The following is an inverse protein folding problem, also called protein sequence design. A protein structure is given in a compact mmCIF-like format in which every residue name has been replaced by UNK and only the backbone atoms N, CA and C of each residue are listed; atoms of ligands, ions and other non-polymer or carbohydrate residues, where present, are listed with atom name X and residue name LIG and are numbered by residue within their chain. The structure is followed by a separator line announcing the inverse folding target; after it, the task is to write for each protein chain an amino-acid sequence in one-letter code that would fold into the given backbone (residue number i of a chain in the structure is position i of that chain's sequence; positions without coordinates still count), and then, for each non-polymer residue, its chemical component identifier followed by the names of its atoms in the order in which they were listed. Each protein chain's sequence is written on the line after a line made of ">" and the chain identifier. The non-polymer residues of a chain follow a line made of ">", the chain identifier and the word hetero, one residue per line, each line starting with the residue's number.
data_IF_612173667623
#
_entry.id   IF_612173667623
#
_cell.length_a   1.000
_cell.length_b   1.000
_cell.length_c   1.000
_cell.angle_alpha   90.00
_cell.angle_beta   90.00
_cell.angle_gamma   90.00
#
_symmetry.space_group_name_H-M   'P 1'
#
loop_
_entity.id
_entity.type
_entity.pdbx_description
1 polymer ?
#
# COMPACT_ATOMS: atom_id res chain seq x y z
N UNK A 1 6.31 34.89 -7.89
CA UNK A 1 5.37 35.22 -8.31
C UNK A 1 4.38 35.52 -7.51
N UNK A 2 3.64 36.74 -7.45
CA UNK A 2 2.65 37.38 -6.59
C UNK A 2 1.51 36.30 -7.45
N UNK A 3 0.63 35.68 -6.35
CA UNK A 3 -0.74 35.69 -6.61
C UNK A 3 -1.18 36.92 -6.89
N UNK A 4 -2.52 35.83 -8.16
CA UNK A 4 -3.37 36.56 -8.60
C UNK A 4 -4.65 36.59 -7.86
N UNK A 5 -5.08 37.08 -6.38
CA UNK A 5 -5.97 36.90 -5.78
C UNK A 5 -7.09 37.19 -6.12
N UNK A 6 -7.33 38.13 -7.44
CA UNK A 6 -8.41 38.62 -8.26
C UNK A 6 -9.15 37.19 -8.57
N UNK A 7 -8.44 36.22 -9.08
CA UNK A 7 -8.72 35.11 -10.06
C UNK A 7 -9.12 33.96 -8.87
N UNK A 8 -8.68 34.04 -7.78
CA UNK A 8 -9.53 33.14 -6.35
C UNK A 8 -10.50 34.05 -5.91
N UNK A 9 -10.37 35.09 -5.74
CA UNK A 9 -11.61 36.05 -4.93
C UNK A 9 -13.24 36.14 -6.11
N UNK A 10 -12.66 36.20 -7.30
CA UNK A 10 -13.62 35.57 -8.49
C UNK A 10 -13.66 34.59 -9.12
N UNK A 11 -13.43 34.15 -9.59
CA UNK A 11 -13.62 33.31 -10.83
C UNK A 11 -13.65 31.80 -9.66
N UNK A 12 -12.82 31.66 -8.83
CA UNK A 12 -12.36 30.53 -8.23
C UNK A 12 -13.32 30.24 -6.81
N UNK A 13 -13.67 31.59 -6.15
CA UNK A 13 -15.08 31.31 -5.29
C UNK A 13 -16.22 31.26 -5.71
N UNK A 14 -16.57 31.73 -7.32
CA UNK A 14 -17.73 31.65 -7.61
C UNK A 14 -17.75 29.96 -8.34
N UNK A 15 -16.77 28.92 -8.54
CA UNK A 15 -16.62 27.65 -8.92
C UNK A 15 -16.67 27.07 -7.93
N UNK A 16 -16.16 27.31 -6.67
CA UNK A 16 -16.61 26.67 -5.43
C UNK A 16 -17.96 26.28 -5.20
N UNK A 17 -18.74 28.22 -5.27
CA UNK A 17 -20.13 28.03 -4.80
C UNK A 17 -20.64 27.32 -5.40
N UNK A 18 -20.58 27.12 -6.69
CA UNK A 18 -21.01 26.38 -7.82
C UNK A 18 -21.14 24.89 -7.52
N UNK A 19 -19.93 24.41 -7.03
CA UNK A 19 -19.62 22.74 -6.45
C UNK A 19 -20.45 22.79 -5.39
N UNK A 20 -20.72 23.63 -4.32
CA UNK A 20 -21.34 23.17 -3.40
C UNK A 20 -23.29 23.18 -3.67
N UNK A 21 -23.45 24.09 -4.21
CA UNK A 21 -25.02 24.14 -4.73
C UNK A 21 -25.11 22.81 -5.72
N UNK A 22 -24.63 22.62 -6.53
CA UNK A 22 -24.39 21.57 -7.50
C UNK A 22 -25.31 20.24 -6.88
N UNK A 23 -26.07 19.37 -7.44
CA UNK A 23 -26.85 18.10 -7.13
C UNK A 23 -25.95 17.01 -7.08
N UNK A 24 -24.35 17.19 -7.61
CA UNK A 24 -22.98 16.26 -8.11
C UNK A 24 -22.83 15.84 -6.66
N UNK A 25 -22.52 14.00 -6.91
CA UNK A 25 -22.21 13.44 -5.25
C UNK A 25 -20.92 13.92 -4.75
N UNK A 26 -20.26 14.49 -5.94
CA UNK A 26 -18.79 14.56 -5.85
C UNK A 26 -18.27 15.90 -6.31
N UNK A 27 -17.36 16.57 -5.57
CA UNK A 27 -16.75 17.56 -6.33
C UNK A 27 -15.29 17.66 -6.49
N UNK A 28 -14.36 18.04 -7.58
CA UNK A 28 -13.28 17.77 -8.06
C UNK A 28 -12.32 18.57 -7.96
N UNK A 29 -11.09 18.96 -7.57
CA UNK A 29 -10.00 20.15 -7.06
C UNK A 29 -8.95 19.00 -7.95
N UNK A 30 -8.30 20.25 -9.29
CA UNK A 30 -7.40 19.64 -9.90
C UNK A 30 -6.33 19.75 -8.85
N UNK A 31 -5.72 20.93 -8.39
CA UNK A 31 -4.64 21.50 -7.78
C UNK A 31 -5.39 22.00 -6.32
N UNK A 32 -4.71 21.95 -5.28
CA UNK A 32 -4.36 22.94 -3.83
C UNK A 32 -2.78 23.01 -3.54
N UNK A 33 -2.24 24.56 -3.45
CA UNK A 33 -0.91 24.42 -3.69
C UNK A 33 -0.88 25.25 -2.74
N UNK A 34 0.38 26.26 -2.39
CA UNK A 34 0.75 27.00 -1.74
C UNK A 34 0.12 28.72 -2.06
N UNK A 35 -0.38 28.85 -2.98
CA UNK A 35 -0.63 30.03 -3.59
C UNK A 35 -2.22 30.80 -3.36
N UNK A 36 -3.16 29.40 -2.70
CA UNK A 36 -4.40 29.48 -2.39
C UNK A 36 -4.43 29.90 -1.06
N UNK A 37 -3.21 29.29 -0.08
CA UNK A 37 -3.09 30.07 1.11
C UNK A 37 -2.74 31.31 1.58
N UNK A 38 -2.39 32.22 0.20
CA UNK A 38 -2.27 33.18 0.79
C UNK A 38 -4.09 34.26 0.61
N UNK A 39 -5.01 33.23 0.32
CA UNK A 39 -6.23 33.71 -0.06
C UNK A 39 -7.31 33.17 1.24
N UNK A 40 -7.36 33.59 2.59
CA UNK A 40 -7.83 33.59 3.12
C UNK A 40 -9.56 32.99 2.84
N UNK A 41 -9.89 33.94 2.70
CA UNK A 41 -11.91 33.57 1.65
C UNK A 41 -12.00 32.04 0.95
N UNK A 42 -10.56 32.12 0.21
CA UNK A 42 -10.76 30.49 -0.60
C UNK A 42 -10.66 29.68 0.00
N UNK A 43 -9.61 29.94 1.18
CA UNK A 43 -9.50 28.71 1.94
C UNK A 43 -10.54 28.51 2.87
N UNK A 44 -10.97 29.46 3.82
CA UNK A 44 -12.42 29.15 4.07
C UNK A 44 -13.29 28.23 3.29
N UNK A 45 -13.61 28.91 1.84
CA UNK A 45 -14.92 28.00 0.70
C UNK A 45 -14.14 26.72 0.38
N UNK A 46 -13.00 26.62 0.86
CA UNK A 46 -12.85 24.92 0.39
C UNK A 46 -12.84 24.25 1.78
N UNK A 47 -12.62 24.90 2.88
CA UNK A 47 -12.86 24.11 3.93
C UNK A 47 -14.82 23.73 4.15
N UNK A 48 -15.56 24.61 3.63
CA UNK A 48 -17.00 24.43 3.53
C UNK A 48 -17.39 23.66 2.50
N UNK A 49 -16.87 23.47 1.54
CA UNK A 49 -17.11 22.12 0.52
C UNK A 49 -16.15 21.26 1.05
N UNK A 50 -15.30 21.12 1.55
CA UNK A 50 -14.65 19.67 2.19
C UNK A 50 -16.17 19.25 2.98
N UNK A 51 -16.63 19.87 3.75
CA UNK A 51 -18.14 19.67 5.23
C UNK A 51 -19.40 19.45 4.49
N UNK A 52 -19.35 19.74 3.44
CA UNK A 52 -20.60 19.48 2.53
C UNK A 52 -20.51 18.49 1.63
N UNK A 53 -19.56 18.05 1.01
CA UNK A 53 -19.51 17.67 -0.59
C UNK A 53 -18.21 16.14 -0.32
N UNK A 54 -18.75 15.15 -0.83
CA UNK A 54 -17.48 14.04 -1.00
C UNK A 54 -16.32 14.94 -2.03
N UNK A 55 -15.01 14.65 -1.25
CA UNK A 55 -14.06 15.64 -2.55
C UNK A 55 -12.88 14.61 -2.83
N UNK A 56 -12.43 14.55 -3.82
CA UNK A 56 -11.65 14.25 -4.03
C UNK A 56 -10.75 15.43 -5.07
N UNK A 57 -9.28 15.89 -4.09
CA UNK A 57 -8.42 16.57 -4.58
C UNK A 57 -6.67 16.26 -4.39
N UNK A 58 -6.33 16.88 -5.91
CA UNK A 58 -4.72 16.99 -5.27
C UNK A 58 -4.14 18.23 -4.64
N UNK A 59 -3.31 17.76 -3.57
CA UNK A 59 -3.05 18.64 -3.08
C UNK A 59 -1.27 18.65 -2.99
N UNK A 60 -0.41 19.58 -3.15
CA UNK A 60 0.61 19.53 -3.06
C UNK A 60 1.36 19.01 -1.96
N UNK A 61 2.53 18.62 -2.37
CA UNK A 61 3.55 18.04 -1.30
C UNK A 61 4.34 19.02 -0.12
N UNK A 62 4.13 20.09 -0.59
CA UNK A 62 4.58 21.67 0.52
C UNK A 62 3.55 21.64 1.75
N UNK A 63 4.18 21.67 2.67
CA UNK A 63 3.64 22.24 4.16
C UNK A 63 3.40 23.76 4.00
N UNK A 64 1.91 23.95 4.10
CA UNK A 64 1.14 25.57 4.47
C UNK A 64 0.46 25.01 5.60
N UNK A 65 0.19 26.31 6.56
CA UNK A 65 -1.14 26.11 7.43
C UNK A 65 -2.19 25.57 7.08
N UNK A 66 -2.50 26.17 5.55
CA UNK A 66 -3.76 26.08 4.96
C UNK A 66 -3.59 24.01 4.29
N UNK A 67 -2.90 23.83 3.67
CA UNK A 67 -2.48 22.21 3.29
C UNK A 67 -2.80 21.14 4.28
N UNK A 68 -1.83 21.74 5.43
CA UNK A 68 -1.57 20.77 6.70
C UNK A 68 -2.76 20.64 7.67
N UNK A 69 -3.62 21.68 7.73
CA UNK A 69 -5.07 21.66 8.13
C UNK A 69 -5.91 20.73 7.17
N UNK A 70 -6.03 20.46 6.00
CA UNK A 70 -6.90 19.53 5.21
C UNK A 70 -6.08 18.15 5.52
N UNK A 71 -4.70 18.26 5.60
CA UNK A 71 -3.92 16.75 5.78
C UNK A 71 -4.85 16.43 7.07
N UNK A 72 -4.82 16.75 8.32
CA UNK A 72 -5.02 16.39 9.52
C UNK A 72 -6.73 16.48 9.75
N UNK A 73 -7.35 16.70 9.19
CA UNK A 73 -8.95 16.57 9.01
C UNK A 73 -9.21 14.65 9.13
N UNK A 74 -9.63 14.08 10.22
CA UNK A 74 -10.09 12.71 10.44
C UNK A 74 -10.59 12.36 9.43
N UNK A 75 -11.83 13.19 8.18
CA UNK A 75 -12.25 12.63 7.70
C UNK A 75 -11.49 12.53 6.06
N UNK A 76 -10.61 12.99 6.05
CA UNK A 76 -9.56 13.04 4.90
C UNK A 76 -8.87 12.03 5.11
N UNK A 77 -8.97 10.98 3.72
CA UNK A 77 -7.80 10.30 3.47
C UNK A 77 -6.72 10.77 2.40
N UNK A 78 -5.53 10.93 3.49
CA UNK A 78 -4.43 11.36 2.49
C UNK A 78 -3.76 10.48 1.53
N UNK A 79 -3.57 10.11 0.41
CA UNK A 79 -3.04 9.26 -0.28
C UNK A 79 -1.35 10.25 -1.17
N UNK A 80 -0.40 9.46 -0.56
CA UNK A 80 1.02 10.25 -1.60
C UNK A 80 1.23 9.02 -2.55
N UNK A 81 1.16 10.30 -3.77
CA UNK A 81 1.81 9.75 -5.13
C UNK A 81 2.83 9.09 -5.24
N UNK A 82 4.16 10.19 -4.27
CA UNK A 82 5.38 10.19 -4.87
C UNK A 82 5.44 8.86 -3.57
N UNK A 83 5.24 8.46 -2.55
CA UNK A 83 5.25 7.54 -1.71
C UNK A 83 3.85 6.61 -1.45
N UNK A 84 3.91 6.00 -2.43
CA UNK A 84 2.15 5.33 -2.46
C UNK A 84 2.66 4.28 -0.83
N UNK A 85 2.14 4.16 0.21
CA UNK A 85 2.19 3.32 0.78
C UNK A 85 0.82 2.92 1.51
N UNK A 86 0.36 1.76 0.36
CA UNK A 86 -0.73 1.04 0.38
C UNK A 86 -0.06 0.02 1.16
N UNK A 87 -0.90 -0.06 2.49
CA UNK A 87 -0.54 -1.29 3.42
C UNK A 87 -0.49 -2.64 2.40
N UNK A 88 0.12 -3.25 2.01
CA UNK A 88 0.32 -4.54 1.39
C UNK A 88 0.87 -5.57 1.91
N UNK A 89 0.04 -6.82 1.95
CA UNK A 89 0.98 -7.81 2.79
C UNK A 89 1.71 -8.37 1.87
N UNK A 90 2.37 -9.73 2.30
CA UNK A 90 2.88 -10.69 1.80
C UNK A 90 2.38 -12.20 2.37
N UNK A 91 2.53 -13.03 1.30
CA UNK A 91 2.35 -14.27 1.83
C UNK A 91 3.74 -15.06 0.74
N UNK A 92 4.34 -15.01 1.43
CA UNK A 92 5.49 -16.73 0.79
C UNK A 92 4.73 -17.76 0.47
N UNK A 93 4.34 -18.24 -0.33
CA UNK A 93 4.49 -19.61 -1.02
C UNK A 93 4.85 -20.73 -0.63
N UNK A 94 5.33 -21.70 0.27
CA UNK A 94 6.42 -22.32 0.85
C UNK A 94 6.09 -24.08 0.71
N UNK A 95 4.84 -24.26 0.14
CA UNK A 95 4.06 -25.48 0.73
C UNK A 95 4.34 -26.51 -0.47
N UNK A 96 5.42 -25.98 -1.44
CA UNK A 96 5.59 -27.23 -2.42
C UNK A 96 6.48 -28.43 -2.13
N UNK A 97 6.15 -29.61 -1.91
CA UNK A 97 7.00 -30.71 -1.46
C UNK A 97 8.29 -31.16 -2.54
N UNK A 98 8.54 -30.53 -3.07
CA UNK A 98 9.77 -30.72 -4.47
C UNK A 98 9.95 -32.23 -4.96
N UNK A 99 8.56 -33.17 -5.34
CA UNK A 99 8.37 -34.54 -5.31
C UNK A 99 9.46 -35.07 -6.51
N UNK A 100 9.62 -33.71 -7.46
CA UNK A 100 10.60 -34.30 -9.18
C UNK A 100 12.19 -33.51 -7.84
N UNK A 101 12.44 -33.05 -7.10
CA UNK A 101 13.91 -32.98 -6.65
C UNK A 101 14.60 -33.86 -6.07
N UNK A 102 13.64 -34.76 -5.17
CA UNK A 102 13.83 -36.19 -4.43
C UNK A 102 14.01 -35.39 -2.96
N UNK A 103 14.13 -34.28 -2.58
CA UNK A 103 14.54 -33.72 -1.24
C UNK A 103 13.61 -32.30 -1.14
N UNK A 104 13.35 -31.73 -0.11
CA UNK A 104 12.61 -30.41 -0.25
C UNK A 104 13.78 -29.27 -0.67
N UNK A 105 12.98 -29.09 -2.01
CA UNK A 105 13.64 -28.07 -2.57
C UNK A 105 14.28 -26.66 -2.00
N UNK A 106 13.20 -26.15 -1.05
CA UNK A 106 13.17 -25.06 -0.41
C UNK A 106 14.76 -25.60 0.55
N UNK A 107 15.23 -26.18 1.00
CA UNK A 107 16.22 -26.25 1.82
C UNK A 107 17.99 -26.85 1.01
N UNK A 108 17.59 -26.71 -0.18
CA UNK A 108 18.65 -27.12 -1.03
C UNK A 108 19.68 -26.41 -1.08
N UNK A 109 21.00 -26.13 -1.03
CA UNK A 109 21.58 -25.57 -1.38
C UNK A 109 22.08 -24.67 -2.34
N UNK A 110 22.02 -23.00 -2.42
CA UNK A 110 21.91 -22.03 -3.39
C UNK A 110 22.63 -21.18 -3.01
N UNK A 111 24.53 -21.10 -3.34
CA UNK A 111 25.00 -20.22 -2.88
C UNK A 111 25.51 -20.26 -1.42
N UNK A 112 25.32 -21.58 -0.86
CA UNK A 112 25.76 -21.72 0.76
C UNK A 112 24.63 -21.46 1.36
N UNK A 113 23.26 -21.42 1.05
CA UNK A 113 22.57 -20.78 1.86
C UNK A 113 21.16 -21.78 1.49
N UNK A 114 20.20 -22.39 1.98
CA UNK A 114 18.99 -22.71 1.59
C UNK A 114 18.26 -21.86 0.38
N UNK A 115 17.76 -22.16 -0.40
CA UNK A 115 16.85 -21.69 -2.05
C UNK A 115 15.73 -20.65 -1.11
N UNK A 116 15.27 -21.01 -0.13
CA UNK A 116 14.08 -19.97 0.37
C UNK A 116 14.90 -18.50 0.94
N UNK A 117 16.23 -18.78 1.33
CA UNK A 117 16.60 -17.28 1.74
C UNK A 117 16.77 -16.03 0.92
N UNK A 118 16.66 -16.86 -0.09
CA UNK A 118 16.67 -15.70 -1.35
C UNK A 118 15.42 -14.53 -1.73
N UNK A 119 14.03 -15.60 -1.52
CA UNK A 119 12.95 -14.90 -1.33
C UNK A 119 12.42 -14.16 0.09
N UNK A 120 13.13 -15.07 1.52
CA UNK A 120 12.72 -14.50 2.50
C UNK A 120 13.60 -12.81 2.66
N UNK A 121 14.62 -12.35 2.11
CA UNK A 121 15.77 -11.88 2.10
C UNK A 121 14.96 -10.69 1.18
N UNK A 122 14.72 -10.97 -0.03
CA UNK A 122 14.10 -9.96 -0.99
C UNK A 122 12.52 -9.36 -0.70
N UNK A 123 11.65 -10.26 0.14
CA UNK A 123 10.60 -9.61 1.01
C UNK A 123 10.57 -8.99 2.17
N UNK A 124 12.02 -8.71 2.61
CA UNK A 124 12.66 -8.22 3.96
C UNK A 124 12.27 -6.84 4.10
N UNK A 125 12.02 -6.10 4.72
CA UNK A 125 12.33 -4.73 4.98
C UNK A 125 10.25 -3.59 5.29
N UNK A 126 10.84 -2.63 5.48
CA UNK A 126 9.50 -1.82 5.89
C UNK A 126 8.34 -1.87 4.16
N UNK A 127 8.66 -2.55 3.44
CA UNK A 127 8.01 -2.57 2.33
C UNK A 127 6.30 -2.96 2.36
N UNK A 128 6.26 -4.17 3.34
CA UNK A 128 5.08 -4.65 3.07
C UNK A 128 4.92 -4.28 4.75
N UNK A 129 3.07 -3.65 5.18
CA UNK A 129 2.65 -3.94 6.25
C UNK A 129 2.58 -5.35 7.21
N UNK A 130 2.85 -6.43 6.54
CA UNK A 130 2.67 -7.78 7.15
C UNK A 130 3.33 -8.67 6.13
N UNK A 131 4.22 -9.66 6.63
CA UNK A 131 4.38 -10.66 6.18
C UNK A 131 4.06 -12.46 6.33
N UNK A 132 4.12 -13.70 6.00
CA UNK A 132 3.73 -14.62 6.43
C UNK A 132 4.41 -15.66 5.39
N UNK A 133 5.04 -16.76 6.28
CA UNK A 133 5.54 -17.73 5.19
C UNK A 133 4.48 -18.69 5.69
N UNK A 134 3.70 -19.77 4.32
CA UNK A 134 2.49 -20.51 4.41
C UNK A 134 3.78 -22.30 3.83
N UNK A 135 4.05 -22.74 4.74
CA UNK A 135 4.82 -23.92 4.57
C UNK A 135 4.10 -25.19 4.75
N UNK A 136 4.50 -26.23 4.33
CA UNK A 136 3.93 -27.88 4.82
C UNK A 136 5.40 -28.84 5.17
N UNK A 137 6.64 -28.16 5.32
CA UNK A 137 7.74 -28.24 5.75
C UNK A 137 8.47 -27.90 7.07
N UNK A 138 8.48 -28.97 7.97
CA UNK A 138 8.84 -28.46 9.21
C UNK A 138 10.44 -27.61 9.22
N UNK A 139 11.23 -28.31 8.40
CA UNK A 139 12.22 -27.99 7.85
C UNK A 139 12.43 -25.95 7.74
N UNK A 140 11.44 -25.49 7.00
CA UNK A 140 11.20 -23.97 6.98
C UNK A 140 10.68 -23.29 7.49
N UNK A 141 9.83 -24.20 8.55
CA UNK A 141 8.89 -23.71 9.74
C UNK A 141 10.10 -23.18 10.76
N UNK A 142 10.77 -24.29 11.04
CA UNK A 142 12.20 -24.25 11.98
C UNK A 142 13.26 -22.97 11.33
N UNK A 143 13.85 -23.22 10.11
CA UNK A 143 14.16 -21.87 9.62
C UNK A 143 13.70 -20.46 9.94
N UNK A 144 12.29 -20.06 9.36
CA UNK A 144 11.13 -18.85 9.94
C UNK A 144 11.49 -18.84 11.10
N UNK A 145 11.41 -19.49 12.09
CA UNK A 145 11.20 -19.42 13.62
C UNK A 145 12.67 -19.23 14.20
N UNK A 146 13.70 -19.53 13.95
CA UNK A 146 14.83 -18.64 14.13
C UNK A 146 15.07 -17.77 13.84
N UNK A 147 14.87 -17.34 12.56
CA UNK A 147 14.74 -16.21 12.01
C UNK A 147 13.79 -14.48 12.20
N UNK A 148 12.88 -15.09 13.38
CA UNK A 148 11.82 -14.62 14.12
C UNK A 148 10.82 -13.77 12.39
N UNK A 149 10.80 -14.14 11.59
CA UNK A 149 9.48 -14.45 10.21
C UNK A 149 8.42 -15.21 10.75
N UNK A 150 7.10 -14.45 10.62
CA UNK A 150 6.09 -15.45 10.87
C UNK A 150 5.63 -16.43 9.44
N UNK A 151 5.26 -17.50 10.43
CA UNK A 151 5.11 -18.94 10.03
C UNK A 151 3.79 -19.40 10.05
N UNK A 152 3.44 -20.40 9.09
CA UNK A 152 2.19 -20.99 9.35
C UNK A 152 2.57 -22.22 8.78
N UNK A 153 2.61 -23.61 9.74
CA UNK A 153 2.97 -24.48 9.10
C UNK A 153 1.74 -25.91 8.78
N UNK A 154 0.88 -25.75 7.74
CA UNK A 154 0.31 -26.94 7.58
C UNK A 154 0.09 -28.17 6.93
N UNK A 155 -0.82 -29.35 6.70
CA UNK A 155 -1.00 -30.36 6.05
C UNK A 155 -1.74 -30.57 5.00
N UNK A 156 -2.55 -29.14 4.78
CA UNK A 156 -3.58 -29.63 3.54
C UNK A 156 -2.70 -29.49 2.21
N UNK A 157 -3.37 -30.50 1.76
CA UNK A 157 -3.03 -30.71 0.24
C UNK A 157 -2.69 -29.91 -1.20
N UNK A 158 -3.61 -28.78 -1.23
CA UNK A 158 -3.82 -28.21 -2.48
C UNK A 158 -3.53 -26.89 -2.37
N UNK A 159 -2.69 -26.07 -3.37
CA UNK A 159 -2.32 -24.68 -3.49
C UNK A 159 -2.95 -23.57 -2.87
N UNK A 160 -4.39 -23.92 -3.37
CA UNK A 160 -5.09 -22.90 -3.03
C UNK A 160 -5.67 -22.55 -1.39
N UNK A 161 -4.93 -23.92 -0.67
CA UNK A 161 -5.23 -23.96 0.97
C UNK A 161 -4.08 -22.86 1.29
N UNK A 162 -2.82 -22.89 0.77
CA UNK A 162 -1.59 -22.37 1.35
C UNK A 162 -2.23 -20.50 0.59
N UNK A 163 -3.03 -20.26 -0.26
CA UNK A 163 -3.63 -18.80 -0.53
C UNK A 163 -4.39 -18.68 0.45
N UNK A 164 -5.10 -19.36 0.95
CA UNK A 164 -6.49 -19.21 1.63
C UNK A 164 -6.02 -18.72 3.03
N UNK A 165 -5.11 -19.79 3.76
CA UNK A 165 -4.37 -19.83 5.12
C UNK A 165 -3.56 -18.25 5.05
N UNK A 166 -2.66 -18.35 4.18
CA UNK A 166 -2.01 -17.10 4.52
C UNK A 166 -2.20 -16.12 4.48
N UNK A 167 -3.40 -15.62 3.38
CA UNK A 167 -4.20 -14.34 3.23
C UNK A 167 -5.25 -13.94 4.53
N UNK A 168 -5.89 -15.06 5.20
CA UNK A 168 -7.04 -15.18 6.60
C UNK A 168 -5.99 -15.07 7.37
N UNK A 169 -4.55 -15.57 7.50
CA UNK A 169 -3.23 -14.84 8.94
C UNK A 169 -3.44 -13.49 8.79
N UNK A 170 -2.94 -12.91 7.69
CA UNK A 170 -2.65 -11.83 7.36
C UNK A 170 -3.92 -10.71 7.88
N UNK A 171 -4.99 -11.20 6.88
CA UNK A 171 -6.69 -10.13 7.11
C UNK A 171 -6.66 -10.34 9.01
N UNK A 172 -6.07 -11.04 9.73
CA UNK A 172 -6.74 -11.88 10.87
C UNK A 172 -6.28 -10.76 12.04
N UNK A 173 -4.77 -10.57 11.62
CA UNK A 173 -3.60 -9.08 12.44
C UNK A 173 -4.00 -7.68 11.61
N UNK A 174 -3.97 -7.82 10.07
CA UNK A 174 -4.40 -6.68 9.63
C UNK A 174 -5.20 -6.15 8.66
N UNK A 175 -6.71 -6.07 9.60
CA UNK A 175 -7.92 -6.08 8.61
C UNK A 175 -7.61 -4.91 7.16
N UNK A 176 -7.20 -3.85 7.54
CA UNK A 176 -7.00 -2.95 6.62
C UNK A 176 -5.94 -2.95 5.70
N UNK A 177 -5.52 -4.26 5.58
CA UNK A 177 -4.55 -4.12 3.37
C UNK A 177 -5.55 -4.28 2.89
N UNK A 178 -4.93 -3.23 2.04
CA UNK A 178 -5.22 -2.73 0.71
C UNK A 178 -4.80 -3.61 -0.28
N UNK A 179 -3.92 -4.66 -0.19
CA UNK A 179 -3.39 -5.39 -0.65
C UNK A 179 -2.72 -6.84 -0.44
N UNK A 180 -2.43 -7.75 -1.45
CA UNK A 180 -1.51 -8.86 -0.78
C UNK A 180 -0.34 -9.27 -2.36
N UNK A 181 0.32 -9.74 -2.19
CA UNK A 181 1.24 -10.44 -3.07
C UNK A 181 1.70 -11.85 -2.96
N UNK A 182 1.56 -12.38 -3.42
CA UNK A 182 1.50 -13.84 -3.00
C UNK A 182 3.10 -14.24 -3.58
N UNK A 183 4.57 -14.27 -3.13
CA UNK A 183 5.54 -14.75 -3.82
C UNK A 183 5.65 -16.45 -3.53
N UNK A 184 6.49 -16.99 -4.53
CA UNK A 184 6.79 -18.19 -4.53
C UNK A 184 8.19 -18.93 -3.95
N UNK A 185 8.36 -19.48 -2.63
CA UNK A 185 9.58 -19.70 -2.11
C UNK A 185 10.39 -20.04 -3.13
N UNK A 186 10.28 -20.85 -4.34
CA UNK A 186 11.76 -21.31 -5.06
C UNK A 186 11.57 -20.45 -6.06
N UNK A 187 12.01 -19.04 -6.17
CA UNK A 187 12.29 -17.88 -6.99
C UNK A 187 13.18 -17.45 -6.45
N UNK A 188 14.22 -18.14 -6.78
CA UNK A 188 15.73 -17.22 -6.44
C UNK A 188 16.30 -16.09 -6.76
N UNK A 189 15.78 -15.88 -8.21
CA UNK A 189 16.12 -14.51 -9.17
C UNK A 189 15.42 -14.13 -8.92
N UNK A 190 13.99 -13.72 -8.03
CA UNK A 190 13.36 -12.59 -7.35
C UNK A 190 13.70 -11.82 -7.27
N UNK A 191 14.24 -10.33 -7.42
CA UNK A 191 15.17 -9.47 -6.68
C UNK A 191 14.21 -8.65 -5.58
N UNK A 192 14.30 -7.52 -4.75
CA UNK A 192 13.79 -6.86 -3.84
C UNK A 192 13.27 -5.42 -5.12
N UNK A 193 13.87 -5.15 -6.18
CA UNK A 193 13.92 -4.01 -6.84
C UNK A 193 12.50 -4.32 -7.63
N UNK A 194 12.16 -6.03 -7.80
CA UNK A 194 11.38 -6.20 -8.81
C UNK A 194 10.01 -6.57 -7.99
N UNK A 195 9.99 -6.51 -6.80
CA UNK A 195 9.11 -6.59 -5.64
C UNK A 195 8.87 -5.32 -4.87
N UNK A 196 9.32 -4.24 -5.06
CA UNK A 196 9.06 -3.00 -4.93
C UNK A 196 8.58 -2.35 -6.30
N UNK A 197 8.78 -2.68 -7.09
CA UNK A 197 7.99 -2.13 -8.37
C UNK A 197 6.18 -3.22 -8.63
N UNK A 198 6.29 -4.26 -8.17
CA UNK A 198 4.98 -4.88 -7.88
C UNK A 198 4.43 -4.29 -7.24
N UNK A 199 4.77 -3.81 -5.45
CA UNK A 199 4.00 -3.21 -4.73
C UNK A 199 3.91 -1.21 -5.63
N UNK A 200 4.61 -1.54 -5.68
CA UNK A 200 4.27 0.04 -6.66
C UNK A 200 3.21 0.01 -7.37
N UNK A 201 3.08 -1.02 -8.39
CA UNK A 201 2.19 -0.99 -9.65
C UNK A 201 0.82 -1.58 -9.13
N UNK A 202 0.52 -2.19 -8.73
CA UNK A 202 -0.67 -2.70 -7.60
C UNK A 202 -1.00 -1.29 -6.50
N UNK A 203 -0.11 -0.66 -6.05
CA UNK A 203 -0.79 0.62 -5.68
C UNK A 203 -1.45 2.09 -6.49
N UNK A 204 -0.71 1.55 -7.76
CA UNK A 204 -1.48 2.69 -8.79
C UNK A 204 -3.10 1.75 -9.55
N UNK A 205 -2.67 0.54 -9.29
CA UNK A 205 -4.33 0.08 -9.94
C UNK A 205 -5.34 0.63 -9.47
N UNK A 206 -5.40 0.38 -7.88
CA UNK A 206 -6.78 1.01 -6.89
C UNK A 206 -7.39 2.33 -6.90
N UNK A 207 -6.73 3.35 -7.96
CA UNK A 207 -7.04 4.69 -8.12
C UNK A 207 -8.34 4.76 -8.58
#
# INVERSE_FOLDING_TARGET
>A
MVPDLNGFLGGGLASIKRAIDSPAAFAVIDELGYLESSCPEFCDAIFHLFDTKRVIAVLRSQSTPFLDALRARDDVYVYDLDHPVLPVGCVIMASGLGKRFGSNKLMADFNGKPLITRILSATDGPLFAARIVVTRSPEVESLCREREIPVLLHTMPYRNHTVKLGLSALLGKNPDLAGCIFALGDQPLLSQETIEAMVLTLSLIHI
#
